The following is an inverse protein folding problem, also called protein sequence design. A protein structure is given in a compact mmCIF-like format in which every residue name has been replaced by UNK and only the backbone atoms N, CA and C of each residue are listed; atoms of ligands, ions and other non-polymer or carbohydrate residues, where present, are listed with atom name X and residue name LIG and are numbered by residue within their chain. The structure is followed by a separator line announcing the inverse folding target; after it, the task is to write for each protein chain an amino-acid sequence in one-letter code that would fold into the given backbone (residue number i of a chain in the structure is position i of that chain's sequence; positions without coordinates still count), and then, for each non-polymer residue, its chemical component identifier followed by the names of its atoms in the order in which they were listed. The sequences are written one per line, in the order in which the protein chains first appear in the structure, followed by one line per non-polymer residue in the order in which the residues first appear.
data_IF_719484967277
#
_entry.id   IF_719484967277
#
_cell.length_a   1.000
_cell.length_b   1.000
_cell.length_c   1.000
_cell.angle_alpha   90.00
_cell.angle_beta   90.00
_cell.angle_gamma   90.00
#
_symmetry.space_group_name_H-M   'P 1'
#
loop_
_entity.id
_entity.type
_entity.pdbx_description
1 polymer ?
#
# COMPACT_ATOMS: atom_id res chain seq x y z
N UNK A 1 10.55 9.01 7.56
CA UNK A 1 11.65 9.84 6.52
C UNK A 1 10.15 10.48 5.92
N UNK A 2 9.98 11.68 5.49
CA UNK A 2 9.12 12.25 4.54
C UNK A 2 9.98 11.75 3.20
N UNK A 3 9.39 11.37 2.49
CA UNK A 3 10.18 10.75 0.62
C UNK A 3 9.54 11.54 -0.16
N UNK A 4 10.55 11.92 -1.30
CA UNK A 4 10.54 12.69 -2.28
C UNK A 4 9.66 12.63 -3.00
N UNK A 5 8.71 11.67 -2.85
CA UNK A 5 7.33 11.50 -4.05
C UNK A 5 6.41 12.21 -2.80
N UNK A 6 6.33 12.22 -1.48
CA UNK A 6 5.29 12.90 -0.60
C UNK A 6 5.28 14.15 -0.86
N UNK A 7 6.33 15.07 -1.40
CA UNK A 7 6.06 16.70 -1.02
C UNK A 7 5.52 17.35 -2.43
N UNK A 8 5.99 16.27 -3.64
CA UNK A 8 4.71 16.37 -4.99
C UNK A 8 3.20 15.89 -4.51
N UNK A 9 2.65 14.99 -4.02
CA UNK A 9 1.88 14.60 -3.89
C UNK A 9 0.80 15.04 -2.74
N UNK A 10 1.68 15.69 -1.78
CA UNK A 10 1.12 16.37 -0.89
C UNK A 10 0.19 17.78 -1.46
N UNK A 11 0.57 17.75 -2.87
CA UNK A 11 -0.33 19.17 -3.43
C UNK A 11 -1.16 18.78 -4.53
N UNK A 12 -1.25 17.48 -5.01
CA UNK A 12 -2.40 17.22 -5.91
C UNK A 12 -3.27 16.23 -5.71
N UNK A 13 -3.20 15.46 -4.35
CA UNK A 13 -4.02 14.70 -3.97
C UNK A 13 -4.84 15.22 -2.72
N UNK A 14 -5.98 14.62 -2.12
CA UNK A 14 -6.48 15.40 -1.03
C UNK A 14 -6.26 14.42 0.54
N UNK A 15 -6.74 15.07 1.53
CA UNK A 15 -5.92 14.53 2.92
C UNK A 15 -6.63 13.02 2.77
N UNK A 16 -7.21 12.76 2.47
CA UNK A 16 -8.07 10.95 2.86
C UNK A 16 -7.10 10.88 1.95
N UNK A 17 -6.78 10.83 0.62
CA UNK A 17 -5.88 10.16 -0.33
C UNK A 17 -4.27 10.37 0.11
N UNK A 18 -4.12 11.08 1.08
CA UNK A 18 -2.70 11.49 1.61
C UNK A 18 -2.91 10.55 2.83
N UNK A 19 -3.73 10.41 3.36
CA UNK A 19 -4.26 9.47 4.68
C UNK A 19 -3.86 8.18 4.16
N UNK A 20 -4.78 7.51 3.41
CA UNK A 20 -4.64 6.21 2.54
C UNK A 20 -3.28 5.74 2.39
N UNK A 21 -2.65 6.83 2.03
CA UNK A 21 -1.38 6.30 0.80
C UNK A 21 -0.42 6.75 1.94
N UNK A 22 -0.11 7.44 2.85
CA UNK A 22 0.69 7.29 4.56
C UNK A 22 0.13 5.64 5.15
N UNK A 23 -1.22 5.21 5.49
CA UNK A 23 -1.55 4.26 6.25
C UNK A 23 -0.66 2.69 5.30
N UNK A 24 -0.71 2.22 3.94
CA UNK A 24 0.02 1.48 3.52
C UNK A 24 1.65 1.77 3.32
N UNK A 25 2.00 2.72 3.54
CA UNK A 25 3.47 3.01 4.03
C UNK A 25 4.09 2.69 5.07
N UNK A 26 3.41 2.78 6.18
CA UNK A 26 3.62 2.30 7.19
C UNK A 26 3.96 1.26 7.60
N UNK A 27 2.52 0.50 6.87
CA UNK A 27 2.31 -0.95 7.38
C UNK A 27 3.72 -1.62 6.52
N UNK A 28 4.52 -1.36 4.90
CA UNK A 28 5.71 -1.56 4.29
C UNK A 28 6.59 -1.52 5.22
N UNK A 29 6.88 -0.47 5.71
CA UNK A 29 8.19 -0.14 6.43
C UNK A 29 7.81 -0.98 7.42
N UNK A 30 6.95 -1.54 8.37
CA UNK A 30 7.22 -2.51 9.63
C UNK A 30 7.13 -3.69 9.19
N UNK A 31 6.31 -4.11 8.37
CA UNK A 31 5.89 -4.87 8.18
C UNK A 31 7.04 -5.97 7.13
N UNK A 32 7.02 -5.27 5.84
CA UNK A 32 7.77 -6.04 4.97
C UNK A 32 9.53 -5.42 4.68
N UNK A 33 9.74 -4.10 4.59
CA UNK A 33 10.62 -3.37 4.62
C UNK A 33 12.12 -3.94 5.13
N UNK A 34 12.26 -4.67 5.78
CA UNK A 34 13.07 -5.27 7.42
C UNK A 34 13.04 -6.44 6.78
N UNK A 35 12.19 -7.15 5.95
CA UNK A 35 12.38 -9.02 5.94
C UNK A 35 12.08 -8.83 4.65
N UNK A 36 11.78 -8.29 3.69
CA UNK A 36 12.07 -8.01 2.00
C UNK A 36 13.27 -8.88 1.27
N UNK A 37 14.47 -8.43 2.18
CA UNK A 37 15.27 -8.95 1.29
C UNK A 37 16.00 -10.32 1.67
N UNK A 38 15.21 -10.77 2.92
CA UNK A 38 15.61 -12.40 3.32
C UNK A 38 14.91 -13.13 2.54
N UNK A 39 13.37 -12.49 1.96
CA UNK A 39 12.42 -13.29 1.36
C UNK A 39 13.17 -13.82 0.31
N UNK A 40 13.27 -12.68 0.00
CA UNK A 40 14.18 -12.45 -1.91
C UNK A 40 15.00 -13.34 -1.77
N UNK A 41 16.24 -13.09 -1.40
CA UNK A 41 17.80 -14.19 -1.25
C UNK A 41 17.37 -15.58 -0.70
N UNK A 42 16.31 -15.79 -0.27
CA UNK A 42 15.80 -16.92 0.21
C UNK A 42 14.79 -17.34 -0.69
N UNK A 43 14.48 -16.85 -2.04
CA UNK A 43 13.38 -17.57 -3.03
C UNK A 43 12.38 -18.11 -2.53
N UNK A 44 11.38 -16.90 -1.26
CA UNK A 44 10.51 -17.29 -0.50
C UNK A 44 9.54 -16.29 -1.14
N UNK A 45 8.30 -17.25 -1.23
CA UNK A 45 6.91 -16.23 -1.89
C UNK A 45 7.16 -15.50 -0.02
N UNK A 46 6.64 -14.74 -0.27
CA UNK A 46 5.58 -13.82 0.54
C UNK A 46 4.61 -14.14 1.39
N UNK A 47 4.93 -14.21 2.65
CA UNK A 47 4.30 -14.91 3.76
C UNK A 47 3.16 -14.89 3.53
N UNK A 48 2.42 -15.63 4.21
CA UNK A 48 0.62 -15.74 4.63
C UNK A 48 0.15 -14.45 5.20
N UNK A 49 0.99 -14.92 6.40
CA UNK A 49 0.77 -13.13 7.42
C UNK A 49 0.92 -11.93 6.97
N UNK A 50 1.78 -11.62 6.12
CA UNK A 50 1.55 -10.45 5.10
C UNK A 50 0.79 -10.49 4.35
N UNK A 51 0.41 -11.22 3.40
CA UNK A 51 -0.96 -11.65 2.41
C UNK A 51 -1.87 -11.28 2.97
N UNK A 52 -2.59 -11.69 4.48
CA UNK A 52 -3.88 -11.67 5.55
C UNK A 52 -3.69 -9.97 5.68
N UNK A 53 -2.44 -9.63 6.54
CA UNK A 53 -2.51 -8.10 6.52
C UNK A 53 -2.84 -7.03 5.31
N UNK A 54 -2.84 -7.14 4.25
CA UNK A 54 -2.63 -6.80 3.24
C UNK A 54 -4.27 -7.03 2.63
N UNK A 55 -4.54 -8.11 2.88
CA UNK A 55 -6.22 -8.26 3.16
C UNK A 55 -6.94 -7.34 3.68
N UNK A 56 -7.03 -7.46 5.24
CA UNK A 56 -7.64 -6.68 6.13
C UNK A 56 -7.63 -5.42 6.33
N UNK A 57 -6.63 -4.70 5.18
CA UNK A 57 -6.36 -3.41 4.84
C UNK A 57 -6.91 -3.10 3.58
N UNK A 58 -7.85 -4.51 2.69
CA UNK A 58 -8.80 -4.33 1.67
C UNK A 58 -7.83 -4.07 0.60
N UNK A 59 -6.61 -3.81 0.27
CA UNK A 59 -6.20 -3.72 -0.71
C UNK A 59 -5.86 -4.10 -2.31
N UNK A 60 -6.42 -5.61 -1.88
CA UNK A 60 -7.18 -6.52 -3.26
C UNK A 60 -8.10 -5.98 -4.19
N UNK A 61 -9.03 -5.17 -2.84
CA UNK A 61 -10.33 -4.70 -3.41
C UNK A 61 -10.33 -3.31 -3.87
N UNK A 62 -9.34 -2.70 -4.30
CA UNK A 62 -9.44 -1.33 -3.70
C UNK A 62 -10.43 -0.62 -4.77
N UNK A 63 -10.91 -0.83 -6.18
CA UNK A 63 -11.23 -0.32 -7.24
C UNK A 63 -12.22 -1.60 -7.68
N UNK A 64 -12.75 -2.35 -6.84
CA UNK A 64 -13.73 -3.11 -6.82
C UNK A 64 -15.02 -2.19 -5.74
N UNK A 65 -16.14 -2.39 -6.89
CA UNK A 65 -17.76 -1.80 -6.13
C UNK A 65 -18.03 -2.29 -4.73
N UNK A 66 -18.11 -1.82 -3.64
CA UNK A 66 -18.97 -1.90 -2.35
C UNK A 66 -19.78 -3.08 -2.63
N UNK A 67 -20.67 -3.16 -3.44
CA UNK A 67 -21.65 -4.17 -4.01
C UNK A 67 -21.09 -5.69 -3.73
N UNK A 68 -20.17 -5.46 -4.40
CA UNK A 68 -18.83 -6.90 -4.30
C UNK A 68 -18.07 -7.21 -3.41
N UNK A 69 -17.86 -6.23 -2.43
CA UNK A 69 -17.71 -6.55 -1.40
C UNK A 69 -15.97 -5.39 -1.53
N UNK A 70 -15.76 -4.83 -2.59
CA UNK A 70 -14.49 -4.23 -2.53
C UNK A 70 -14.92 -2.63 -1.68
N UNK A 71 -13.99 -1.73 -1.94
CA UNK A 71 -13.71 -0.34 -1.12
C UNK A 71 -14.44 0.90 -1.71
N UNK A 72 -14.62 0.22 -3.11
CA UNK A 72 -15.42 1.34 -3.90
C UNK A 72 -14.30 2.73 -3.99
N UNK A 73 -12.92 2.59 -4.42
CA UNK A 73 -12.25 3.32 -4.61
C UNK A 73 -11.77 3.56 -6.08
N UNK A 74 -11.46 4.71 -6.65
CA UNK A 74 -11.21 5.56 -7.52
C UNK A 74 -9.29 4.82 -7.97
N UNK A 75 -9.23 4.78 -9.50
CA UNK A 75 -7.93 4.59 -9.89
C UNK A 75 -6.66 5.31 -9.30
N UNK A 76 -6.85 6.58 -8.97
CA UNK A 76 -6.39 7.57 -8.46
C UNK A 76 -5.49 6.16 -7.06
N UNK A 77 -6.04 6.03 -6.09
CA UNK A 77 -5.70 5.18 -5.01
C UNK A 77 -5.44 3.99 -5.26
N UNK A 78 -5.82 3.32 -5.90
CA UNK A 78 -4.99 2.28 -6.86
C UNK A 78 -3.61 2.57 -7.16
N UNK A 79 -3.31 3.79 -7.54
CA UNK A 79 -2.12 4.07 -8.02
C UNK A 79 -0.95 4.49 -6.80
N UNK A 80 -1.79 5.08 -6.04
CA UNK A 80 -1.73 5.72 -4.57
C UNK A 80 -0.96 4.25 -3.67
N UNK A 81 -1.98 3.19 -3.91
CA UNK A 81 -1.21 2.04 -3.22
C UNK A 81 0.11 1.56 -3.58
N UNK A 82 0.13 1.58 -5.15
CA UNK A 82 1.05 1.23 -6.25
C UNK A 82 2.12 1.80 -5.52
N UNK A 83 2.48 3.15 -5.74
CA UNK A 83 3.42 3.97 -5.49
C UNK A 83 3.88 3.72 -3.97
N UNK A 84 2.89 3.27 -2.69
CA UNK A 84 3.52 3.40 -1.89
C UNK A 84 3.88 1.57 -1.08
N UNK A 85 3.51 1.17 -1.52
CA UNK A 85 3.87 -0.48 -2.17
C UNK A 85 5.70 -0.77 -2.77
N UNK A 86 5.29 0.09 -3.78
CA UNK A 86 6.98 0.19 -4.94
C UNK A 86 8.11 1.05 -4.70
N UNK A 87 7.60 1.85 -4.24
CA UNK A 87 8.94 3.36 -3.51
C UNK A 87 8.60 3.00 -2.29
N UNK A 88 9.78 3.24 -1.47
CA UNK A 88 10.33 2.28 -0.65
C UNK A 88 11.93 3.86 -0.56
#
# INVERSE_FOLDING_TARGET
MARRLDYYLERLVGEEQQTFHQAIHDFVDDAIAPRWLEWERGHQLIPDGAIAQMAEMGLFGITVSEEYGGQGGSQLDLLLMGLALGYQ
#
